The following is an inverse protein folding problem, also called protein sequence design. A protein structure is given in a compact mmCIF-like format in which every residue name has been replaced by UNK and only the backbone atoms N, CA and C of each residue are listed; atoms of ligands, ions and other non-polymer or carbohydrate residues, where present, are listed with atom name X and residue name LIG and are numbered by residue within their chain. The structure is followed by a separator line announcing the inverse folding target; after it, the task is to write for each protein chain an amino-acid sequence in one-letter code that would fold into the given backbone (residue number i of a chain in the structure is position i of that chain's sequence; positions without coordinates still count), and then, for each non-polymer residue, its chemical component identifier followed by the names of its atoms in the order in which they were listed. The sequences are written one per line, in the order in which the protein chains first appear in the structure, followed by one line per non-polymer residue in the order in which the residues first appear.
data_IF_726928287500
#
_entry.id   IF_726928287500
#
_cell.length_a   1.000
_cell.length_b   1.000
_cell.length_c   1.000
_cell.angle_alpha   90.00
_cell.angle_beta   90.00
_cell.angle_gamma   90.00
#
_symmetry.space_group_name_H-M   'P 1'
#
loop_
_entity.id
_entity.type
_entity.pdbx_description
1 polymer ?
#
# COMPACT_ATOMS: atom_id res chain seq x y z
N UNK A 1 4.89 -38.17 27.29
CA UNK A 1 3.76 -37.38 26.76
C UNK A 1 3.94 -35.82 26.93
N UNK A 2 4.53 -35.13 25.92
CA UNK A 2 4.73 -33.65 25.95
C UNK A 2 3.39 -33.26 25.89
N UNK A 3 2.28 -32.12 26.83
CA UNK A 3 1.51 -31.55 26.37
C UNK A 3 1.88 -30.45 26.27
N UNK A 4 1.81 -29.97 24.81
CA UNK A 4 2.00 -28.48 24.12
C UNK A 4 0.43 -27.69 24.66
N UNK A 5 0.90 -26.61 25.85
CA UNK A 5 0.17 -25.50 25.77
C UNK A 5 -0.20 -24.71 24.46
N UNK A 6 -0.82 -24.16 24.58
CA UNK A 6 -1.54 -23.36 23.12
C UNK A 6 -0.86 -21.97 24.22
N UNK A 7 0.27 -21.14 23.50
CA UNK A 7 -0.09 -19.91 24.24
C UNK A 7 -0.42 -18.79 23.00
N UNK A 8 -1.06 -17.72 23.27
CA UNK A 8 -1.70 -16.51 22.63
C UNK A 8 -0.59 -15.85 22.57
N UNK A 9 -0.04 -15.37 21.12
CA UNK A 9 0.50 -14.30 20.68
C UNK A 9 -0.70 -13.01 20.35
N UNK A 10 0.17 -11.72 20.97
CA UNK A 10 -0.80 -10.42 20.13
C UNK A 10 0.92 -10.01 19.54
N UNK A 11 0.67 -9.26 18.54
CA UNK A 11 1.59 -8.45 17.29
C UNK A 11 0.25 -7.39 17.41
N UNK A 12 1.60 -5.80 17.08
CA UNK A 12 0.78 -4.40 16.38
C UNK A 12 0.42 -5.08 15.42
N UNK A 13 -0.42 -4.17 14.53
CA UNK A 13 -0.70 -3.87 13.23
C UNK A 13 0.09 -3.04 12.74
N UNK A 14 1.12 -2.30 13.26
CA UNK A 14 2.06 -1.11 13.07
C UNK A 14 2.99 -2.25 12.19
N UNK A 15 3.47 -3.71 13.00
CA UNK A 15 4.10 -4.46 12.38
C UNK A 15 4.16 -4.87 10.99
N UNK A 16 3.09 -4.33 10.27
CA UNK A 16 2.56 -4.87 8.92
C UNK A 16 3.62 -3.77 8.17
N UNK A 17 3.34 -2.39 8.18
CA UNK A 17 4.21 -1.69 8.20
C UNK A 17 5.27 -1.09 7.69
N UNK A 18 6.23 -1.63 9.02
CA UNK A 18 7.39 -1.29 9.27
C UNK A 18 8.28 -2.65 9.97
N UNK A 19 8.13 -3.63 9.45
CA UNK A 19 8.98 -5.29 9.50
C UNK A 19 9.27 -5.30 8.26
N UNK A 20 9.99 -5.89 7.76
CA UNK A 20 10.52 -6.27 6.19
C UNK A 20 9.86 -7.78 5.98
N UNK A 21 10.05 -8.39 7.63
CA UNK A 21 8.99 -9.82 7.25
C UNK A 21 7.58 -9.79 6.55
N UNK A 22 7.01 -8.56 7.23
CA UNK A 22 5.46 -8.56 6.89
C UNK A 22 5.28 -7.65 5.59
N UNK A 23 6.11 -6.95 5.26
CA UNK A 23 5.98 -5.99 3.79
C UNK A 23 6.38 -7.01 3.01
N UNK A 24 7.52 -7.87 2.98
CA UNK A 24 7.64 -9.32 1.88
C UNK A 24 6.49 -10.04 1.95
N UNK A 25 5.39 -10.14 3.24
CA UNK A 25 4.55 -11.36 3.18
C UNK A 25 3.38 -10.47 2.44
N UNK A 26 3.51 -9.23 2.29
CA UNK A 26 2.45 -8.95 1.71
C UNK A 26 2.82 -8.24 0.54
N UNK A 27 3.33 -8.36 -0.39
CA UNK A 27 4.38 -7.70 -1.46
C UNK A 27 4.50 -8.93 -2.34
N UNK A 28 4.67 -10.37 -1.53
CA UNK A 28 5.23 -11.16 -2.23
C UNK A 28 6.80 -11.04 -2.87
N UNK A 29 7.53 -9.74 -2.43
CA UNK A 29 8.99 -9.83 -2.86
C UNK A 29 10.00 -9.46 -2.05
N UNK A 30 11.00 -9.37 -2.42
CA UNK A 30 12.44 -8.98 -1.62
C UNK A 30 12.81 -7.56 -1.73
N UNK A 31 13.43 -7.71 -0.66
CA UNK A 31 13.65 -5.86 -0.52
C UNK A 31 14.24 -5.41 -1.98
N UNK A 32 15.00 -6.04 -2.63
CA UNK A 32 16.06 -5.72 -4.30
C UNK A 32 14.60 -5.27 -5.26
N UNK A 33 13.42 -5.98 -4.90
CA UNK A 33 12.29 -5.52 -5.74
C UNK A 33 11.24 -4.53 -5.60
N UNK A 34 11.73 -3.71 -4.57
CA UNK A 34 10.28 -2.81 -3.84
C UNK A 34 10.27 -2.04 -4.63
N UNK A 35 11.37 -1.08 -4.91
CA UNK A 35 11.23 0.16 -6.20
C UNK A 35 10.08 -0.07 -7.41
N UNK A 36 10.29 -1.33 -7.86
CA UNK A 36 9.39 -2.39 -9.09
C UNK A 36 7.95 -1.95 -8.13
N UNK A 37 8.00 -2.37 -6.81
CA UNK A 37 6.37 -2.72 -6.28
C UNK A 37 5.93 -1.40 -5.96
N UNK A 38 6.80 -0.70 -5.62
CA UNK A 38 6.28 0.91 -5.17
C UNK A 38 5.74 1.43 -6.02
N UNK A 39 6.40 1.32 -7.83
CA UNK A 39 6.02 1.92 -9.10
C UNK A 39 4.74 1.39 -9.31
N UNK A 40 4.49 -0.67 -9.56
CA UNK A 40 3.31 -0.67 -9.51
C UNK A 40 2.17 -0.56 -9.26
N UNK A 41 2.39 -0.58 -7.41
CA UNK A 41 1.10 0.21 -6.32
C UNK A 41 0.86 1.61 -6.79
N UNK A 42 2.07 2.60 -6.95
CA UNK A 42 1.54 3.71 -7.59
C UNK A 42 0.85 4.32 -8.33
N UNK A 43 1.22 3.43 -9.79
CA UNK A 43 0.25 3.29 -11.35
C UNK A 43 -0.92 2.47 -10.98
N UNK A 44 -1.37 1.63 -10.27
CA UNK A 44 -2.27 1.21 -10.12
C UNK A 44 -3.23 1.69 -9.61
N UNK A 45 -2.94 2.26 -8.33
CA UNK A 45 -3.45 3.54 -7.72
C UNK A 45 -4.34 4.95 -8.86
N UNK A 46 -3.39 5.20 -9.51
CA UNK A 46 -3.54 6.42 -9.84
C UNK A 46 -4.49 5.54 -11.89
N UNK A 47 -4.05 4.69 -12.19
CA UNK A 47 -5.32 3.95 -13.01
C UNK A 47 -7.16 4.08 -12.49
N UNK A 48 -6.51 3.16 -11.04
CA UNK A 48 -8.16 2.89 -10.56
C UNK A 48 -8.75 4.27 -10.13
N UNK A 49 -8.24 5.15 -9.89
CA UNK A 49 -8.58 6.39 -9.56
C UNK A 49 -9.08 7.30 -10.89
N UNK A 50 -8.38 7.07 -12.16
CA UNK A 50 -8.72 7.54 -13.10
C UNK A 50 -9.94 6.93 -13.95
N UNK A 51 -10.02 5.94 -13.99
CA UNK A 51 -11.02 4.56 -13.90
C UNK A 51 -12.20 4.96 -13.32
N UNK A 52 -12.61 5.01 -12.00
CA UNK A 52 -13.22 5.48 -10.71
C UNK A 52 -14.36 6.64 -11.19
N UNK A 53 -13.68 7.87 -11.83
CA UNK A 53 -13.59 9.29 -12.49
C UNK A 53 -14.15 9.22 -13.64
N UNK A 54 -14.29 8.46 -14.46
CA UNK A 54 -14.17 8.23 -16.11
C UNK A 54 -13.74 8.98 -16.67
N UNK A 55 -12.27 9.13 -16.04
CA UNK A 55 -11.44 10.32 -16.92
C UNK A 55 -10.37 9.75 -17.70
N UNK A 56 -9.76 9.72 -18.88
CA UNK A 56 -8.96 8.91 -19.97
C UNK A 56 -7.73 8.78 -19.04
N UNK A 57 -6.58 8.21 -17.85
CA UNK A 57 -5.82 8.02 -17.36
C UNK A 57 -4.78 8.61 -18.16
N UNK A 58 -3.95 9.58 -17.83
CA UNK A 58 -2.70 10.38 -18.02
C UNK A 58 -1.52 10.15 -16.89
N UNK A 59 -0.87 9.27 -16.71
CA UNK A 59 0.37 8.88 -15.55
C UNK A 59 1.35 9.44 -16.12
N UNK A 60 2.56 10.50 -15.65
CA UNK A 60 3.61 10.62 -16.08
C UNK A 60 4.37 9.67 -14.57
N UNK A 61 5.92 9.53 -15.02
CA UNK A 61 6.32 8.86 -14.21
C UNK A 61 7.66 9.14 -14.02
N UNK A 62 8.54 9.85 -13.07
CA UNK A 62 9.53 10.30 -13.04
C UNK A 62 10.63 9.77 -11.65
N UNK A 63 11.56 9.22 -12.53
CA UNK A 63 12.77 8.50 -12.03
C UNK A 63 13.93 9.01 -11.71
N UNK A 64 14.73 9.05 -10.32
CA UNK A 64 16.00 9.83 -10.19
C UNK A 64 16.09 8.78 -9.24
N UNK A 65 17.92 9.09 -8.87
CA UNK A 65 18.51 8.48 -7.91
C UNK A 65 18.21 7.81 -6.80
N UNK A 66 17.23 9.07 -5.71
CA UNK A 66 17.19 8.17 -4.64
C UNK A 66 15.20 8.77 -4.42
N UNK A 67 14.44 9.42 -5.78
CA UNK A 67 12.97 8.96 -5.25
C UNK A 67 12.56 8.62 -6.87
N UNK A 68 11.31 8.47 -6.93
CA UNK A 68 10.06 8.07 -7.92
C UNK A 68 8.97 9.02 -7.42
N UNK A 69 8.55 9.44 -8.41
CA UNK A 69 7.00 10.16 -8.42
C UNK A 69 6.46 9.69 -9.65
N UNK A 70 5.35 9.45 -9.54
CA UNK A 70 4.32 9.10 -10.08
C UNK A 70 2.85 9.86 -10.06
N UNK A 71 2.50 10.42 -10.94
CA UNK A 71 1.08 11.86 -11.17
C UNK A 71 0.20 11.31 -11.88
N UNK A 72 -1.44 11.51 -11.10
CA UNK A 72 -2.03 10.97 -12.23
C UNK A 72 -3.04 11.89 -12.71
N UNK A 73 -4.01 12.45 -13.50
CA UNK A 73 -4.98 13.25 -13.67
C UNK A 73 -6.55 12.78 -13.24
N UNK A 74 -6.04 12.00 -11.92
CA UNK A 74 -7.23 11.73 -11.53
C UNK A 74 -8.35 12.36 -10.29
N UNK A 75 -9.34 12.54 -9.59
CA UNK A 75 -9.69 12.99 -9.09
C UNK A 75 -8.85 14.07 -7.84
N UNK A 76 -7.69 12.91 -7.36
CA UNK A 76 -7.07 13.08 -6.09
C UNK A 76 -7.92 12.31 -5.35
N UNK A 77 -7.28 12.55 -3.71
CA UNK A 77 -7.72 12.26 -2.45
C UNK A 77 -8.32 13.44 -1.25
N UNK A 78 -9.25 13.72 -0.99
CA UNK A 78 -9.77 14.32 0.23
C UNK A 78 -8.93 14.38 1.06
N UNK A 79 -8.80 15.70 1.57
CA UNK A 79 -7.58 15.83 3.20
C UNK A 79 -7.99 14.80 4.31
N UNK A 80 -8.84 14.37 4.75
CA UNK A 80 -9.27 13.65 6.17
C UNK A 80 -9.08 11.93 5.45
N UNK A 81 -8.57 11.84 4.21
CA UNK A 81 -8.44 10.62 3.75
C UNK A 81 -7.04 10.40 3.69
N UNK A 82 -6.21 11.61 3.33
CA UNK A 82 -4.48 11.23 2.95
C UNK A 82 -3.90 11.47 4.57
N UNK A 83 -4.47 12.02 5.49
CA UNK A 83 -4.43 12.25 6.95
C UNK A 83 -4.54 10.89 7.58
N UNK A 84 -5.77 9.91 7.37
CA UNK A 84 -5.87 8.61 8.03
C UNK A 84 -5.18 7.36 7.31
N UNK A 85 -3.83 7.30 6.18
CA UNK A 85 -3.23 6.76 5.63
C UNK A 85 -2.35 6.87 6.38
N UNK A 86 -1.87 8.24 7.14
CA UNK A 86 -0.70 8.48 8.33
C UNK A 86 -1.21 7.51 9.61
N UNK A 87 -2.14 6.69 9.66
CA UNK A 87 -2.76 6.07 11.36
C UNK A 87 -2.33 4.79 10.63
N UNK A 88 -1.20 4.00 11.03
CA UNK A 88 -0.11 2.66 11.27
C UNK A 88 -1.38 1.97 12.06
N UNK A 89 -2.22 1.95 13.16
CA UNK A 89 -3.01 1.43 13.73
C UNK A 89 -4.47 0.17 13.32
N UNK A 90 -4.68 1.00 12.08
CA UNK A 90 -5.58 0.47 10.79
C UNK A 90 -5.40 0.51 9.41
N UNK A 91 -5.87 -0.08 8.93
CA UNK A 91 -6.26 -0.09 7.49
C UNK A 91 -7.06 0.84 6.89
N UNK A 92 -6.91 1.43 5.78
CA UNK A 92 -7.68 2.38 5.10
C UNK A 92 -7.88 2.02 4.02
N UNK A 93 -8.94 2.14 3.36
CA UNK A 93 -9.44 1.10 1.96
C UNK A 93 -10.68 1.41 1.62
N UNK A 94 -10.93 2.11 0.36
CA UNK A 94 -12.58 2.45 -0.47
C UNK A 94 -12.61 1.01 -0.96
N UNK A 95 -12.00 0.16 -0.86
CA UNK A 95 -12.57 -1.48 -1.53
C UNK A 95 -12.88 -2.61 -0.80
N UNK A 96 -12.38 -2.33 0.96
CA UNK A 96 -12.44 -3.59 1.91
C UNK A 96 -13.95 -3.70 1.65
N UNK A 97 -14.64 -3.18 1.30
CA UNK A 97 -16.27 -3.57 1.21
C UNK A 97 -16.92 -4.09 0.23
N UNK A 98 -16.22 -4.63 -1.00
CA UNK A 98 -16.57 -5.02 -2.27
C UNK A 98 -15.59 -6.48 -2.44
N UNK A 99 -15.08 -7.18 -0.94
CA UNK A 99 -14.35 -8.10 -1.03
C UNK A 99 -14.95 -9.30 -0.14
#
# INVERSE_FOLDING_TARGET
MQVLNREVFRTSRELEYFTQKELILQTGHKPELWPEVVLKELMDNGLDACESAGVLPEIDIKVEPHSLTVTDNGPGLPLPVVESVMDYSVRVSSKDAYI
#
